data_IF_019949286784
#
_entry.id   IF_019949286784
#
_cell.length_a   1.000
_cell.length_b   1.000
_cell.length_c   1.000
_cell.angle_alpha   90.00
_cell.angle_beta   90.00
_cell.angle_gamma   90.00
#
_symmetry.space_group_name_H-M   'P 1'
#
loop_
_entity.id
_entity.type
_entity.pdbx_description
1 polymer ?
#
# COMPACT_ATOMS: atom_id res chain seq x y z
N UNK A 1 28.80 15.64 -40.71
CA UNK A 1 27.92 15.20 -39.56
C UNK A 1 27.06 13.84 -39.81
N UNK A 2 27.89 13.46 -39.00
CA UNK A 2 27.92 11.98 -38.49
C UNK A 2 26.35 11.73 -37.58
N UNK A 3 25.08 11.11 -38.17
CA UNK A 3 24.23 10.61 -37.56
C UNK A 3 24.36 9.40 -37.04
N UNK A 4 24.42 9.26 -35.54
CA UNK A 4 24.08 8.25 -34.76
C UNK A 4 23.26 7.56 -34.63
N UNK A 5 23.55 6.05 -35.53
CA UNK A 5 22.36 5.24 -35.12
C UNK A 5 21.77 4.77 -34.27
N UNK A 6 20.93 4.44 -34.19
CA UNK A 6 19.82 3.75 -32.64
C UNK A 6 20.56 2.09 -33.01
N UNK A 7 21.06 2.21 -31.50
CA UNK A 7 21.36 0.36 -31.12
C UNK A 7 20.39 -0.12 -30.70
N UNK A 8 19.25 0.46 -29.77
CA UNK A 8 18.06 0.17 -29.45
C UNK A 8 17.05 -0.25 -30.40
N UNK A 9 17.11 -0.48 -31.42
CA UNK A 9 16.18 -1.32 -32.34
C UNK A 9 14.50 -0.54 -31.89
N UNK A 10 13.85 -1.75 -32.41
CA UNK A 10 12.24 -0.89 -32.04
C UNK A 10 11.82 -1.35 -30.47
N UNK A 11 11.61 -0.41 -29.71
CA UNK A 11 11.51 -0.76 -28.55
C UNK A 11 9.92 -1.01 -28.60
N UNK A 12 9.39 -1.46 -27.52
CA UNK A 12 8.26 -2.51 -27.19
C UNK A 12 7.17 -1.39 -26.70
N UNK A 13 5.95 -1.89 -27.36
CA UNK A 13 5.18 -0.56 -27.21
C UNK A 13 4.74 -1.20 -25.70
N UNK A 14 3.90 0.32 -24.84
CA UNK A 14 3.55 0.16 -23.05
C UNK A 14 2.50 -0.99 -23.18
N UNK A 15 2.16 -1.62 -22.22
CA UNK A 15 1.39 -2.93 -21.66
C UNK A 15 0.49 -2.47 -20.49
N UNK A 16 -0.65 -2.43 -21.14
CA UNK A 16 -1.36 -2.00 -19.44
C UNK A 16 -1.59 -3.22 -18.80
N UNK A 17 -0.17 -3.09 -17.70
CA UNK A 17 -0.29 -3.77 -16.24
C UNK A 17 -0.97 -3.16 -15.55
N UNK A 18 -1.82 -3.30 -14.70
CA UNK A 18 -2.37 -2.82 -13.59
C UNK A 18 -1.11 -3.07 -12.15
N UNK A 19 -0.78 -2.39 -11.94
CA UNK A 19 0.66 -2.22 -11.23
C UNK A 19 -0.07 -2.69 -9.41
N UNK A 20 0.70 -3.19 -9.01
CA UNK A 20 0.58 -3.15 -7.32
C UNK A 20 0.34 -1.88 -6.29
N UNK A 21 0.64 -0.73 -6.61
CA UNK A 21 0.64 0.26 -6.16
C UNK A 21 -0.61 1.32 -6.73
N UNK A 22 -1.37 0.83 -7.50
CA UNK A 22 -2.57 0.98 -7.94
C UNK A 22 -3.78 0.28 -7.15
N UNK A 23 -3.31 -0.75 -6.87
CA UNK A 23 -4.30 -2.19 -6.16
C UNK A 23 -4.53 -1.25 -4.19
N UNK A 24 -3.16 -0.80 -3.90
CA UNK A 24 -2.93 -0.79 -2.67
C UNK A 24 -3.71 0.58 -2.62
N UNK A 25 -3.84 2.02 -3.78
CA UNK A 25 -4.11 2.77 -3.03
C UNK A 25 -5.78 3.13 -3.40
N UNK A 26 -6.45 2.44 -4.34
CA UNK A 26 -7.59 1.63 -4.47
C UNK A 26 -7.97 1.76 -2.79
N UNK A 27 -7.26 0.77 -2.20
CA UNK A 27 -7.61 0.45 -1.05
C UNK A 27 -7.92 0.89 0.21
N UNK A 28 -6.57 2.01 0.00
CA UNK A 28 -6.38 3.34 1.05
C UNK A 28 -7.55 3.96 1.27
N UNK A 29 -7.94 4.49 -0.23
CA UNK A 29 -9.57 5.08 -0.89
C UNK A 29 -10.33 4.68 0.21
N UNK A 30 -10.89 2.92 -0.15
CA UNK A 30 -11.65 2.63 0.77
C UNK A 30 -11.72 2.14 1.78
N UNK A 31 -10.49 2.60 2.76
CA UNK A 31 -10.41 2.83 4.02
C UNK A 31 -10.93 3.75 4.67
N UNK A 32 -10.41 5.18 3.52
CA UNK A 32 -11.05 6.65 4.07
C UNK A 32 -12.68 6.39 3.85
N UNK A 33 -13.63 5.75 2.68
CA UNK A 33 -14.78 5.67 2.54
C UNK A 33 -15.53 4.99 3.85
N UNK A 34 -14.75 3.35 4.42
CA UNK A 34 -15.79 2.92 5.17
C UNK A 34 -15.39 3.35 6.49
N UNK A 35 -14.61 4.64 6.48
CA UNK A 35 -14.54 5.01 7.86
C UNK A 35 -15.32 6.53 8.49
N UNK A 36 -15.36 7.05 6.63
CA UNK A 36 -16.02 8.15 6.94
C UNK A 36 -15.17 9.48 7.32
N UNK A 37 -13.52 9.49 7.03
CA UNK A 37 -12.38 10.30 6.76
C UNK A 37 -11.93 10.28 8.38
N UNK A 38 -12.65 9.38 9.25
CA UNK A 38 -11.80 9.02 10.80
C UNK A 38 -10.39 8.71 10.62
N UNK A 39 -10.05 7.52 9.88
CA UNK A 39 -8.96 7.24 9.19
C UNK A 39 -8.74 7.24 7.56
N UNK A 40 -7.59 7.07 7.24
CA UNK A 40 -6.88 7.45 5.92
C UNK A 40 -6.11 6.41 5.59
N UNK A 41 -5.81 6.14 4.69
CA UNK A 41 -5.06 4.92 3.62
C UNK A 41 -4.05 5.78 2.98
N UNK A 42 -3.06 5.83 3.32
CA UNK A 42 -1.73 6.73 2.55
C UNK A 42 -0.33 4.95 1.98
N UNK A 43 0.12 5.28 0.69
CA UNK A 43 0.95 4.57 0.21
C UNK A 43 2.32 4.77 -1.13
N UNK A 44 2.85 5.55 0.91
CA UNK A 44 3.95 5.83 0.55
C UNK A 44 4.73 5.20 -0.30
N UNK A 45 5.95 5.47 -1.35
CA UNK A 45 6.72 4.41 -2.55
C UNK A 45 8.24 5.14 -2.47
N UNK A 46 8.59 3.98 -2.00
CA UNK A 46 10.35 3.95 -2.19
C UNK A 46 10.95 3.37 -3.31
N UNK A 47 12.44 3.81 -3.51
CA UNK A 47 13.36 3.17 -4.14
C UNK A 47 14.04 2.24 -3.46
N UNK A 48 14.36 1.25 -3.96
CA UNK A 48 15.22 -0.35 -3.51
C UNK A 48 16.31 0.20 -4.53
N UNK A 49 17.09 -0.70 -4.09
CA UNK A 49 18.69 -0.82 -4.98
C UNK A 49 18.03 -1.78 -6.66
N UNK A 50 17.08 -2.35 -6.38
CA UNK A 50 16.81 -3.26 -7.13
C UNK A 50 15.15 -2.99 -7.77
N UNK A 51 14.79 -2.66 -7.24
CA UNK A 51 13.18 -1.79 -7.42
C UNK A 51 12.47 -0.60 -6.60
N UNK A 52 10.98 -1.62 -6.38
CA UNK A 52 9.97 0.10 -5.95
C UNK A 52 9.52 -1.03 -4.40
N UNK A 53 9.56 -0.16 -3.65
CA UNK A 53 9.43 -0.39 -2.30
C UNK A 53 7.64 0.64 -1.83
N UNK A 54 6.43 -0.30 -1.40
CA UNK A 54 5.16 0.71 -1.13
C UNK A 54 5.00 0.02 0.18
N UNK A 55 4.62 0.89 0.83
CA UNK A 55 4.30 0.86 2.76
C UNK A 55 2.66 1.16 2.41
N UNK A 56 1.61 0.15 3.38
CA UNK A 56 0.25 0.67 2.99
C UNK A 56 -0.16 0.82 4.47
N UNK A 57 -0.30 2.51 4.82
CA UNK A 57 -0.23 2.72 6.01
C UNK A 57 -1.78 3.24 6.50
N UNK A 58 -2.81 3.07 7.46
CA UNK A 58 -3.32 3.74 8.19
C UNK A 58 -2.59 4.68 9.05
N UNK A 59 -3.34 5.84 8.45
CA UNK A 59 -3.18 7.71 8.98
C UNK A 59 -4.34 7.65 9.77
N UNK A 60 -4.00 8.34 11.44
CA UNK A 60 -5.17 8.93 12.05
C UNK A 60 -5.08 10.36 11.96
N UNK A 61 -5.91 11.25 11.38
CA UNK A 61 -5.82 12.44 11.40
C UNK A 61 -5.83 13.55 12.68
N UNK A 62 -6.64 12.89 13.58
CA UNK A 62 -6.77 13.72 14.78
C UNK A 62 -5.92 13.46 15.87
N UNK A 63 -5.13 12.23 15.47
CA UNK A 63 -4.37 11.82 16.65
C UNK A 63 -2.43 12.02 16.25
N UNK A 64 -2.69 13.81 15.46
CA UNK A 64 -1.21 14.34 14.97
C UNK A 64 -0.98 13.81 13.84
N UNK A 65 -2.12 13.35 12.95
CA UNK A 65 -1.46 11.97 11.77
C UNK A 65 -0.72 11.27 12.23
N UNK A 66 -0.74 10.36 13.54
CA UNK A 66 -0.46 9.27 13.83
C UNK A 66 -0.74 7.99 12.82
N UNK A 67 0.59 7.51 11.94
CA UNK A 67 0.27 6.52 11.33
C UNK A 67 1.20 4.90 11.50
N UNK A 68 0.03 4.24 11.13
CA UNK A 68 0.61 2.73 11.52
C UNK A 68 0.50 1.56 9.60
N UNK A 69 2.30 0.95 10.19
CA UNK A 69 2.19 0.59 8.78
C UNK A 69 1.54 -0.98 8.65
N UNK A 70 0.65 -1.22 8.18
CA UNK A 70 -0.07 -2.86 7.56
C UNK A 70 0.48 -3.68 7.00
N UNK A 71 1.42 -3.37 6.07
CA UNK A 71 2.16 -4.17 5.00
C UNK A 71 3.11 -3.64 4.24
N UNK A 72 4.27 -4.25 3.61
CA UNK A 72 4.96 -3.28 2.72
C UNK A 72 5.17 -4.35 1.78
N UNK A 73 5.12 -3.78 0.23
CA UNK A 73 5.20 -4.50 -1.15
C UNK A 73 6.66 -3.96 -1.43
N UNK A 74 6.82 -5.39 -2.02
CA UNK A 74 8.39 -4.81 -2.81
C UNK A 74 8.87 -5.67 -4.33
N UNK A 75 8.68 -4.83 -5.41
CA UNK A 75 9.06 -5.85 -6.33
C UNK A 75 10.02 -5.05 -6.94
N UNK A 76 10.61 -5.63 -8.25
CA UNK A 76 11.39 -5.35 -9.29
C UNK A 76 10.83 -4.48 -10.49
N UNK A 77 11.41 -3.86 -11.24
CA UNK A 77 10.94 -2.95 -12.67
C UNK A 77 9.95 -3.72 -13.10
N UNK A 78 10.63 -5.34 -13.13
CA UNK A 78 9.33 -6.06 -13.95
C UNK A 78 8.72 -6.66 -12.51
N UNK A 79 7.72 -6.24 -12.34
CA UNK A 79 6.41 -6.26 -11.64
C UNK A 79 6.31 -7.41 -10.69
N UNK A 80 6.37 -8.43 -11.42
CA UNK A 80 6.11 -10.07 -10.92
C UNK A 80 7.51 -10.65 -11.26
N UNK A 81 7.60 -11.61 -9.70
CA UNK A 81 7.17 -11.79 -8.76
C UNK A 81 6.95 -10.11 -7.61
N UNK A 82 5.79 -10.32 -7.05
CA UNK A 82 5.70 -9.05 -5.55
C UNK A 82 6.02 -10.12 -4.27
N UNK A 83 6.53 -9.35 -3.32
CA UNK A 83 6.94 -9.92 -2.22
C UNK A 83 6.24 -8.97 -1.02
N UNK A 84 5.20 -8.96 -0.40
CA UNK A 84 4.29 -8.90 0.81
C UNK A 84 5.01 -9.53 2.27
N UNK A 85 5.01 -7.79 2.94
CA UNK A 85 5.16 -8.54 4.12
C UNK A 85 4.35 -7.89 5.00
N UNK A 86 3.36 -8.67 5.64
CA UNK A 86 2.61 -8.20 6.52
C UNK A 86 3.22 -8.16 7.83
N UNK A 87 2.90 -6.74 8.42
CA UNK A 87 3.82 -6.25 9.48
C UNK A 87 2.91 -6.39 10.84
N UNK A 88 1.53 -6.85 11.11
CA UNK A 88 0.99 -7.05 11.87
C UNK A 88 1.43 -8.85 12.03
N UNK A 89 1.03 -9.43 10.76
CA UNK A 89 1.27 -10.76 10.95
C UNK A 89 2.62 -11.41 11.34
N UNK A 90 3.71 -10.84 10.92
CA UNK A 90 5.19 -10.67 10.89
C UNK A 90 4.99 -11.65 9.93
N UNK A 91 4.66 -11.83 8.73
CA UNK A 91 4.89 -12.92 7.52
C UNK A 91 5.10 -12.31 6.40
N UNK A 92 5.86 -13.09 5.60
CA UNK A 92 6.05 -12.70 3.96
C UNK A 92 5.46 -13.49 3.28
N UNK A 93 5.23 -13.30 2.29
CA UNK A 93 4.23 -13.76 0.71
C UNK A 93 5.13 -13.33 -0.26
N UNK A 94 5.05 -14.70 -1.27
CA UNK A 94 5.13 -14.32 -2.86
C UNK A 94 4.16 -14.43 -3.53
N UNK A 95 3.95 -13.39 -4.04
CA UNK A 95 3.05 -13.59 -5.06
C UNK A 95 3.72 -13.47 -6.74
N UNK A 96 3.30 -14.80 -7.68
CA UNK A 96 3.99 -14.37 -8.99
C UNK A 96 3.16 -14.17 -9.91
N UNK A 97 1.78 -13.42 -9.27
CA UNK A 97 0.87 -13.05 -10.56
C UNK A 97 -0.32 -11.97 -9.66
N UNK A 98 -1.04 -10.93 -10.49
CA UNK A 98 -2.21 -9.66 -9.72
C UNK A 98 -3.16 -10.79 -8.85
N UNK A 99 -3.50 -11.98 -9.59
CA UNK A 99 -4.33 -12.87 -8.70
C UNK A 99 -4.02 -12.83 -7.16
N UNK A 100 -2.67 -14.09 -7.05
CA UNK A 100 -2.01 -13.92 -5.58
C UNK A 100 -2.18 -12.81 -4.94
N UNK A 101 -1.69 -11.51 -5.23
CA UNK A 101 -1.14 -10.60 -4.46
C UNK A 101 -2.88 -10.14 -4.34
N UNK A 102 -3.72 -9.84 -4.79
CA UNK A 102 -5.18 -9.39 -4.60
C UNK A 102 -5.55 -10.60 -3.05
N UNK A 103 -5.55 -11.80 -3.70
CA UNK A 103 -5.49 -12.71 -1.97
C UNK A 103 -4.99 -12.43 -0.98
N UNK A 104 -3.76 -12.22 -1.41
CA UNK A 104 -2.95 -12.10 0.03
C UNK A 104 -3.53 -10.86 0.72
N UNK A 105 -3.55 -9.65 -0.27
CA UNK A 105 -3.61 -8.15 0.63
C UNK A 105 -5.39 -8.38 1.01
N UNK A 106 -6.04 -9.66 -0.09
CA UNK A 106 -7.50 -9.78 0.94
C UNK A 106 -7.35 -10.36 2.43
N UNK A 107 -6.14 -11.13 2.23
CA UNK A 107 -6.03 -12.14 3.62
C UNK A 107 -5.48 -11.19 4.62
N UNK A 108 -4.37 -9.94 4.27
CA UNK A 108 -3.87 -9.70 5.60
C UNK A 108 -4.68 -8.47 6.52
N UNK A 109 -5.72 -7.59 5.15
CA UNK A 109 -6.34 -6.65 5.66
C UNK A 109 -7.67 -7.06 5.85
N UNK A 110 -8.11 -8.20 6.11
CA UNK A 110 -9.44 -8.39 6.51
C UNK A 110 -9.07 -9.27 8.23
N UNK A 111 -7.58 -9.65 8.58
CA UNK A 111 -7.84 -10.26 9.25
C UNK A 111 -7.73 -9.69 10.69
N UNK A 112 -7.82 -10.30 11.80
CA UNK A 112 -8.49 -9.92 13.25
C UNK A 112 -7.42 -9.11 13.84
N UNK A 113 -6.29 -9.17 13.12
CA UNK A 113 -5.45 -8.22 13.98
C UNK A 113 -5.07 -6.80 13.41
N UNK A 114 -5.17 -6.64 12.08
CA UNK A 114 -5.63 -5.51 11.48
C UNK A 114 -7.06 -4.75 12.10
N UNK A 115 -7.89 -5.34 12.14
CA UNK A 115 -9.28 -5.29 12.59
C UNK A 115 -9.22 -4.70 14.19
N UNK A 116 -8.39 -5.49 14.89
CA UNK A 116 -7.84 -4.57 16.46
C UNK A 116 -7.51 -3.14 16.24
N UNK A 117 -6.27 -3.34 15.25
CA UNK A 117 -5.84 -1.69 15.33
C UNK A 117 -6.67 -0.81 14.44
N UNK A 118 -7.42 -1.14 13.62
CA UNK A 118 -8.51 -0.14 13.37
C UNK A 118 -9.29 -0.11 14.42
N UNK A 119 -10.08 -0.75 15.10
CA UNK A 119 -11.07 -0.67 16.44
C UNK A 119 -9.83 0.48 17.09
N UNK A 120 -9.11 -0.11 17.83
CA UNK A 120 -8.32 0.97 18.50
C UNK A 120 -7.90 2.25 18.07
N UNK A 121 -7.71 2.57 16.73
CA UNK A 121 -7.53 3.96 16.14
C UNK A 121 -8.70 4.58 16.05
N UNK A 122 -10.01 4.17 15.74
CA UNK A 122 -11.45 4.53 15.71
C UNK A 122 -11.49 5.43 17.39
N UNK A 123 -11.45 4.07 18.08
CA UNK A 123 -11.67 4.28 19.99
C UNK A 123 -10.73 5.58 20.03
N UNK A 124 -9.92 5.88 19.50
CA UNK A 124 -8.67 7.13 19.97
C UNK A 124 -8.98 8.35 19.21
N UNK A 125 -9.26 7.95 17.95
CA UNK A 125 -9.66 9.12 17.22
C UNK A 125 -10.97 9.96 17.86
N UNK A 126 -12.11 9.18 18.22
CA UNK A 126 -13.65 9.98 18.79
C UNK A 126 -13.23 10.16 20.20
N UNK A 127 -12.05 9.84 20.47
CA UNK A 127 -11.82 10.44 22.31
C UNK A 127 -11.23 12.12 22.23
N UNK A 128 -10.23 11.48 21.59
CA UNK A 128 -9.68 13.53 20.65
C UNK A 128 -10.60 14.31 20.58
N UNK A 129 -11.41 13.96 19.30
CA UNK A 129 -12.39 14.70 18.53
C UNK A 129 -13.50 15.60 19.46
N UNK A 130 -13.33 14.45 19.97
CA UNK A 130 -14.94 14.69 21.77
C UNK A 130 -14.38 15.35 22.66
N UNK A 131 -12.90 15.52 22.78
CA UNK A 131 -11.92 16.24 23.47
C UNK A 131 -11.48 17.66 23.67
N UNK A 132 -11.71 17.81 22.55
CA UNK A 132 -11.78 19.59 22.19
C UNK A 132 -12.99 20.38 22.91
N UNK A 133 -13.04 20.72 24.05
CA UNK A 133 -13.53 22.53 24.31
C UNK A 133 -12.42 23.52 24.02
N UNK A 134 -12.90 23.92 23.99
CA UNK A 134 -12.13 25.64 23.67
C UNK A 134 -10.95 25.76 22.67
#
# INVERSE_FOLDING_TARGET
MSTTQSLWGELPAVEAIRLPVVILREQAEKLNELTNGLLKGEVPTGKTHDGLRHHLLIVAPSLDNYSFSVLQVTHGIIVYPVFVYDTVGETNYRCDNEDEFIKVISEVLSSDSVHKIIKALLAQSKAEDNSLPF
#
